data_IF_717341305505
#
_entry.id   IF_717341305505
#
_cell.length_a   1.000
_cell.length_b   1.000
_cell.length_c   1.000
_cell.angle_alpha   90.00
_cell.angle_beta   90.00
_cell.angle_gamma   90.00
#
_symmetry.space_group_name_H-M   'P 1'
#
loop_
_entity.id
_entity.type
_entity.pdbx_description
1 polymer ?
#
# COMPACT_ATOMS: atom_id res chain seq x y z
N UNK A 1 5.90 11.80 -4.73
CA UNK A 1 4.63 11.86 -5.12
C UNK A 1 4.76 9.73 -4.62
N UNK A 2 3.99 10.01 -3.67
CA UNK A 2 3.90 8.12 -3.35
C UNK A 2 2.73 7.69 -4.09
N UNK A 3 2.93 6.70 -4.83
CA UNK A 3 1.37 6.23 -5.39
C UNK A 3 0.69 5.69 -4.32
N UNK A 4 0.79 5.00 -3.03
CA UNK A 4 0.17 4.79 -2.22
C UNK A 4 -0.80 7.01 -1.81
N UNK A 5 -0.27 7.58 -1.20
CA UNK A 5 -0.34 8.82 -0.44
C UNK A 5 -1.14 9.53 -1.50
N UNK A 6 -1.13 9.14 -2.88
CA UNK A 6 -1.84 10.39 -3.93
C UNK A 6 -2.94 9.76 -4.45
N UNK A 7 -3.41 8.43 -3.85
CA UNK A 7 -4.38 7.70 -4.21
C UNK A 7 -5.03 7.85 -2.95
N UNK A 8 -5.09 8.19 -1.89
CA UNK A 8 -5.37 8.25 -1.06
C UNK A 8 -5.84 9.71 -0.35
N UNK A 9 -5.19 10.24 -0.78
CA UNK A 9 -5.33 11.99 -0.99
C UNK A 9 -6.71 12.47 -1.96
N UNK A 10 -6.68 11.59 -3.21
CA UNK A 10 -7.78 11.59 -3.86
C UNK A 10 -8.83 10.77 -3.74
N UNK A 11 -8.64 10.17 -3.11
CA UNK A 11 -9.64 8.97 -2.99
C UNK A 11 -11.32 9.70 -1.89
N UNK A 12 -11.33 10.73 -1.35
CA UNK A 12 -12.44 11.17 -0.90
C UNK A 12 -13.23 12.20 -1.79
N UNK A 13 -12.59 12.91 -3.09
CA UNK A 13 -13.15 13.36 -3.81
C UNK A 13 -13.78 12.37 -4.82
N UNK A 14 -13.65 11.71 -4.90
CA UNK A 14 -14.12 10.60 -6.46
C UNK A 14 -15.73 10.19 -6.15
N UNK A 15 -16.26 10.24 -5.17
CA UNK A 15 -17.92 10.71 -5.04
C UNK A 15 -18.45 11.58 -6.17
N UNK A 16 -17.48 12.39 -6.06
CA UNK A 16 -17.91 13.55 -6.52
C UNK A 16 -17.56 13.94 -7.84
N UNK A 17 -16.94 13.15 -8.65
CA UNK A 17 -16.09 13.24 -9.92
C UNK A 17 -17.40 13.42 -11.06
N UNK A 18 -18.63 13.13 -10.82
CA UNK A 18 -19.88 13.31 -12.05
C UNK A 18 -20.89 14.71 -12.06
N UNK A 19 -20.05 14.75 -10.92
CA UNK A 19 -20.44 16.58 -10.32
C UNK A 19 -19.59 17.77 -10.84
N UNK A 20 -18.15 17.47 -10.97
CA UNK A 20 -17.08 18.33 -11.83
C UNK A 20 -16.57 17.62 -12.78
N UNK A 21 -16.76 18.02 -13.71
CA UNK A 21 -15.83 17.46 -14.87
C UNK A 21 -14.24 17.87 -14.98
N UNK A 22 -14.07 18.83 -14.23
CA UNK A 22 -12.41 19.20 -13.50
C UNK A 22 -11.70 18.48 -12.81
N UNK A 23 -12.79 18.09 -11.63
CA UNK A 23 -12.26 16.68 -11.20
C UNK A 23 -11.92 15.62 -11.19
N UNK A 24 -12.82 15.64 -12.37
CA UNK A 24 -12.76 14.02 -13.08
C UNK A 24 -11.49 14.08 -13.98
N UNK A 25 -11.41 14.70 -14.77
CA UNK A 25 -10.12 14.84 -15.23
C UNK A 25 -8.58 15.20 -14.25
N UNK A 26 -9.26 15.46 -13.19
CA UNK A 26 -7.81 15.72 -11.90
C UNK A 26 -7.28 14.34 -11.97
N UNK A 27 -8.50 13.29 -11.13
CA UNK A 27 -8.61 12.16 -10.90
C UNK A 27 -7.93 11.54 -12.48
N UNK A 28 -8.52 11.58 -13.17
CA UNK A 28 -7.85 10.40 -14.52
C UNK A 28 -6.20 11.20 -14.78
N UNK A 29 -6.28 12.20 -14.64
CA UNK A 29 -4.61 12.69 -14.56
C UNK A 29 -3.63 12.20 -13.57
N UNK A 30 -4.68 11.98 -12.32
CA UNK A 30 -3.46 11.59 -11.34
C UNK A 30 -3.30 9.81 -11.76
N UNK A 31 -4.49 9.07 -11.82
CA UNK A 31 -3.78 7.79 -12.84
C UNK A 31 -2.93 7.68 -13.80
N UNK A 32 -3.03 8.89 -15.16
CA UNK A 32 -1.95 8.73 -16.14
C UNK A 32 -0.64 9.17 -15.20
N UNK A 33 -0.63 10.13 -14.60
CA UNK A 33 0.75 10.55 -13.93
C UNK A 33 1.43 8.95 -12.91
N UNK A 34 0.67 8.28 -12.36
CA UNK A 34 0.96 7.16 -11.72
C UNK A 34 1.31 5.98 -12.45
N UNK A 35 0.39 5.69 -13.78
CA UNK A 35 1.06 4.87 -14.68
C UNK A 35 2.40 5.02 -15.83
N UNK A 36 2.33 6.41 -15.44
CA UNK A 36 3.68 6.82 -16.20
C UNK A 36 5.09 6.48 -15.67
N UNK A 37 4.68 6.55 -14.05
CA UNK A 37 6.03 6.34 -12.93
C UNK A 37 6.01 4.79 -13.11
N UNK A 38 5.49 3.56 -12.75
CA UNK A 38 5.07 2.49 -12.79
C UNK A 38 5.85 2.11 -14.04
N UNK A 39 5.13 2.59 -15.50
CA UNK A 39 5.60 1.92 -16.64
C UNK A 39 7.04 2.14 -16.68
N UNK A 40 8.12 3.08 -15.89
CA UNK A 40 8.91 3.64 -15.74
C UNK A 40 10.00 2.65 -15.02
N UNK A 41 8.76 2.38 -13.73
CA UNK A 41 9.39 1.88 -12.73
C UNK A 41 8.33 1.08 -11.80
N UNK A 42 8.17 -0.47 -12.11
CA UNK A 42 7.09 -0.29 -11.32
C UNK A 42 7.58 -1.47 -9.99
N UNK A 43 8.81 -0.90 -9.53
CA UNK A 43 9.28 -1.49 -7.90
C UNK A 43 8.96 -0.31 -7.27
N UNK A 44 9.35 0.89 -7.60
CA UNK A 44 8.91 2.02 -7.20
C UNK A 44 7.68 2.69 -6.05
N UNK A 45 8.12 3.29 -4.48
CA UNK A 45 6.98 3.34 -4.29
C UNK A 45 6.92 5.06 -4.04
N UNK A 46 7.88 5.33 -4.40
CA UNK A 46 7.53 7.25 -4.86
C UNK A 46 8.31 7.85 -5.86
N UNK A 47 7.82 9.11 -6.53
CA UNK A 47 8.48 9.91 -7.54
C UNK A 47 8.70 10.88 -8.03
N UNK A 48 9.44 11.90 -8.24
CA UNK A 48 9.68 13.28 -8.53
C UNK A 48 8.34 13.89 -9.56
N UNK A 49 8.38 15.12 -9.37
CA UNK A 49 7.12 15.63 -10.02
C UNK A 49 7.86 15.59 -11.76
N UNK A 50 6.59 15.27 -12.15
CA UNK A 50 6.99 15.06 -13.69
C UNK A 50 7.93 16.23 -14.54
N UNK A 51 8.62 16.02 -15.55
CA UNK A 51 9.55 16.58 -16.61
C UNK A 51 8.32 17.89 -16.74
N UNK A 52 7.68 17.29 -17.11
CA UNK A 52 6.74 18.69 -18.02
C UNK A 52 6.14 19.93 -16.81
N UNK A 53 6.11 19.34 -15.69
CA UNK A 53 5.48 20.37 -14.71
C UNK A 53 6.76 21.52 -14.41
N UNK A 54 5.76 22.58 -14.44
CA UNK A 54 6.66 23.98 -14.39
C UNK A 54 8.09 23.85 -13.46
N UNK A 55 9.05 24.30 -13.82
CA UNK A 55 10.31 24.38 -12.82
C UNK A 55 9.90 25.14 -11.72
N UNK A 56 10.37 24.69 -10.35
CA UNK A 56 10.36 25.15 -8.96
C UNK A 56 11.86 25.26 -8.80
N UNK A 57 11.77 26.83 -7.59
CA UNK A 57 13.25 27.00 -7.10
C UNK A 57 13.52 25.94 -6.05
N UNK A 58 14.88 25.51 -6.02
CA UNK A 58 15.22 24.64 -4.89
C UNK A 58 14.23 23.64 -4.85
N UNK A 59 14.41 22.70 -6.01
CA UNK A 59 13.76 21.45 -5.74
C UNK A 59 15.07 20.65 -4.95
N UNK A 60 13.52 19.92 -4.11
CA UNK A 60 13.84 19.48 -2.94
C UNK A 60 15.19 17.93 -3.64
N UNK A 61 15.65 17.62 -2.96
CA UNK A 61 16.69 16.02 -3.68
C UNK A 61 16.59 14.84 -2.40
N UNK A 62 16.29 14.00 -3.02
CA UNK A 62 16.08 12.00 -2.24
C UNK A 62 17.44 12.54 -1.98
N UNK A 63 17.60 10.92 -1.32
CA UNK A 63 18.21 10.22 -1.13
C UNK A 63 19.90 9.95 -1.30
N UNK A 64 20.98 10.16 -1.35
CA UNK A 64 22.02 9.84 -2.15
C UNK A 64 22.93 8.95 -2.20
N UNK A 65 22.61 8.02 -0.71
CA UNK A 65 23.38 6.77 -0.55
C UNK A 65 22.57 5.18 -0.61
N UNK A 66 21.84 5.39 -1.19
CA UNK A 66 20.63 3.81 -1.84
C UNK A 66 21.31 3.27 -2.86
N UNK A 67 20.84 1.76 -2.89
CA UNK A 67 21.98 0.56 -3.91
C UNK A 67 20.71 0.04 -4.42
N UNK A 68 20.43 0.01 -5.32
CA UNK A 68 18.97 -0.76 -5.80
C UNK A 68 19.60 -1.34 -6.80
N UNK A 69 18.93 -3.08 -7.04
CA UNK A 69 18.88 -3.73 -8.42
C UNK A 69 17.57 -4.12 -9.07
N UNK A 70 17.39 -4.19 -9.84
CA UNK A 70 17.80 -3.51 -11.12
C UNK A 70 18.14 -2.29 -11.14
N UNK A 71 19.45 -2.05 -11.83
CA UNK A 71 19.81 -0.35 -11.82
C UNK A 71 18.68 0.39 -12.63
N UNK A 72 18.96 1.80 -12.24
CA UNK A 72 17.98 2.38 -12.39
C UNK A 72 18.60 3.68 -12.91
N UNK A 73 17.84 4.69 -13.66
CA UNK A 73 18.03 6.19 -13.89
C UNK A 73 18.69 6.83 -13.43
N UNK A 74 19.22 7.42 -12.65
CA UNK A 74 19.36 8.10 -11.41
C UNK A 74 18.86 9.69 -11.51
N UNK A 75 19.22 10.27 -13.05
CA UNK A 75 18.09 10.73 -13.85
C UNK A 75 16.86 11.08 -13.43
N UNK A 76 15.84 9.70 -13.03
CA UNK A 76 14.91 10.00 -13.32
C UNK A 76 13.91 9.16 -11.31
N UNK A 77 15.47 8.99 -11.03
CA UNK A 77 15.39 8.60 -9.53
C UNK A 77 15.77 9.16 -8.48
N UNK A 78 14.45 8.88 -7.21
CA UNK A 78 14.69 9.87 -6.13
C UNK A 78 15.91 10.36 -5.00
N UNK A 79 16.92 8.63 -5.41
CA UNK A 79 17.91 8.46 -4.64
C UNK A 79 18.78 8.40 -5.54
N UNK A 80 20.22 8.67 -5.45
CA UNK A 80 21.16 8.71 -6.52
C UNK A 80 21.94 9.48 -7.67
N UNK A 81 23.59 9.76 -7.42
CA UNK A 81 24.08 10.49 -8.08
C UNK A 81 25.21 9.68 -9.50
N UNK A 82 25.08 10.56 -10.54
CA UNK A 82 26.93 10.83 -10.78
C UNK A 82 27.39 11.79 -11.47
N UNK A 83 28.50 12.89 -11.20
CA UNK A 83 28.82 13.75 -11.95
C UNK A 83 29.66 13.41 -13.11
N UNK A 84 29.27 15.06 -14.43
CA UNK A 84 30.12 15.34 -15.06
C UNK A 84 30.24 14.40 -16.54
N UNK A 85 29.37 14.56 -17.31
CA UNK A 85 29.67 15.78 -18.81
C UNK A 85 28.45 16.35 -19.54
N UNK A 86 29.05 17.65 -20.57
CA UNK A 86 27.68 18.26 -20.85
C UNK A 86 26.79 17.11 -22.04
N UNK A 87 26.04 17.14 -21.68
CA UNK A 87 24.43 16.77 -22.24
C UNK A 87 23.62 17.35 -22.00
N UNK A 88 22.02 17.76 -21.97
CA UNK A 88 21.09 18.41 -21.52
C UNK A 88 20.42 17.28 -20.47
N UNK A 89 21.04 17.55 -19.10
CA UNK A 89 20.69 16.08 -18.18
C UNK A 89 19.05 17.11 -18.06
N UNK A 90 18.12 16.13 -18.06
CA UNK A 90 16.61 16.30 -17.52
C UNK A 90 16.89 15.56 -15.74
N UNK A 91 17.08 16.08 -14.40
CA UNK A 91 16.81 16.06 -12.99
C UNK A 91 15.55 15.41 -13.25
N UNK A 92 15.63 14.09 -12.89
CA UNK A 92 13.96 13.45 -11.83
C UNK A 92 14.44 12.59 -11.22
N UNK A 93 14.15 12.34 -10.31
CA UNK A 93 14.53 11.98 -9.15
C UNK A 93 13.37 11.12 -8.43
N UNK A 94 12.72 9.12 -8.75
CA UNK A 94 12.41 8.13 -7.67
C UNK A 94 12.62 7.51 -6.45
N UNK A 95 12.08 6.92 -5.38
CA UNK A 95 12.56 6.18 -4.01
C UNK A 95 11.96 5.00 -4.35
N UNK A 96 12.96 3.81 -4.61
CA UNK A 96 13.18 2.41 -4.75
C UNK A 96 12.51 1.60 -3.76
N UNK A 97 12.01 1.84 -2.46
CA UNK A 97 11.34 1.15 -1.60
C UNK A 97 10.17 0.34 -2.47
N UNK A 98 10.14 -1.21 -2.63
CA UNK A 98 9.21 -1.99 -3.28
C UNK A 98 8.10 -2.38 -2.07
N UNK A 99 7.20 -1.88 -2.39
CA UNK A 99 5.62 -2.11 -1.29
C UNK A 99 4.53 -2.59 -2.39
N UNK A 100 4.51 -3.63 -2.14
CA UNK A 100 3.09 -4.36 -2.53
C UNK A 100 1.77 -3.22 -2.54
N UNK A 101 1.61 -2.65 -1.80
CA UNK A 101 0.79 -1.68 -1.66
C UNK A 101 0.66 -0.60 -2.54
N UNK A 102 1.89 -0.22 -3.01
CA UNK A 102 1.98 0.61 -4.15
C UNK A 102 1.23 0.32 -5.44
N UNK A 103 1.20 -0.87 -5.76
CA UNK A 103 0.31 -1.66 -7.34
C UNK A 103 -0.75 -1.79 -6.75
N UNK A 104 -0.69 -2.08 -5.58
CA UNK A 104 -2.34 -2.33 -4.86
C UNK A 104 -3.15 -0.47 -5.37
N UNK A 105 -2.47 0.35 -4.70
CA UNK A 105 -3.23 1.36 -4.48
C UNK A 105 -3.44 2.18 -6.36
N UNK A 106 -2.22 1.69 -7.13
CA UNK A 106 -2.27 2.12 -8.42
C UNK A 106 -3.84 2.09 -9.24
N UNK A 107 -4.06 -0.01 -8.47
CA UNK A 107 -5.03 -0.13 -8.94
C UNK A 107 -6.63 0.02 -8.35
N UNK A 108 -6.35 0.52 -7.24
CA UNK A 108 -7.51 0.97 -6.45
C UNK A 108 -8.04 2.07 -6.85
N UNK A 109 -7.07 3.14 -7.30
CA UNK A 109 -7.42 4.12 -8.00
C UNK A 109 -8.43 4.30 -9.18
N UNK A 110 -7.58 3.38 -10.00
CA UNK A 110 -8.24 3.07 -11.48
C UNK A 110 -9.84 2.44 -11.33
N UNK A 111 -9.86 1.27 -10.34
CA UNK A 111 -11.32 0.42 -10.02
C UNK A 111 -12.19 1.48 -9.38
N UNK A 112 -11.71 2.38 -8.26
CA UNK A 112 -12.73 3.85 -7.74
C UNK A 112 -12.71 4.67 -8.85
N UNK A 113 -12.38 4.42 -9.64
CA UNK A 113 -12.78 5.89 -10.72
C UNK A 113 -13.53 5.09 -11.83
N UNK A 114 -13.17 3.53 -12.33
CA UNK A 114 -14.34 3.01 -12.64
C UNK A 114 -15.41 2.90 -12.42
N UNK A 115 -15.80 2.21 -10.84
CA UNK A 115 -16.60 2.56 -10.46
C UNK A 115 -18.20 3.75 -10.43
N UNK A 116 -16.90 4.79 -10.57
CA UNK A 116 -17.94 5.69 -10.08
C UNK A 116 -18.43 6.73 -11.68
N UNK A 117 -17.39 6.39 -12.51
CA UNK A 117 -17.83 6.66 -13.98
C UNK A 117 -18.42 5.86 -14.71
N UNK A 118 -17.93 5.08 -15.15
CA UNK A 118 -18.24 3.83 -15.53
C UNK A 118 -17.20 3.96 -17.29
N UNK A 119 -15.98 4.95 -17.10
CA UNK A 119 -14.97 4.84 -18.19
C UNK A 119 -14.23 3.97 -18.44
N UNK A 120 -13.86 2.50 -18.25
CA UNK A 120 -13.11 1.93 -18.18
C UNK A 120 -12.40 2.11 -19.47
N UNK A 121 -13.14 1.92 -20.99
CA UNK A 121 -12.84 2.19 -21.57
C UNK A 121 -11.30 3.23 -22.29
N UNK A 122 -11.80 4.54 -21.46
CA UNK A 122 -10.90 5.73 -21.61
C UNK A 122 -9.42 5.24 -20.57
N UNK A 123 -9.48 4.13 -19.56
CA UNK A 123 -8.67 3.88 -19.13
C UNK A 123 -7.60 2.65 -19.99
N UNK A 124 -8.07 2.13 -20.60
CA UNK A 124 -7.67 0.70 -21.47
C UNK A 124 -7.28 1.37 -22.67
N UNK A 125 -7.81 2.65 -23.38
CA UNK A 125 -7.04 2.98 -24.31
C UNK A 125 -5.71 3.99 -24.24
N UNK A 126 -5.55 4.49 -22.66
CA UNK A 126 -4.26 5.05 -22.75
C UNK A 126 -2.91 3.84 -22.37
N UNK A 127 -2.36 4.00 -23.37
CA UNK A 127 -1.38 3.34 -23.53
C UNK A 127 -0.34 2.90 -22.30
N UNK A 128 -0.03 4.40 -21.90
CA UNK A 128 0.99 4.35 -20.40
C UNK A 128 0.65 3.34 -19.47
N UNK A 129 -1.02 3.50 -18.92
CA UNK A 129 -1.47 2.65 -18.35
C UNK A 129 -1.75 1.41 -18.58
N UNK A 130 -1.80 1.11 -20.35
CA UNK A 130 -1.32 -0.95 -20.07
C UNK A 130 -0.20 -1.22 -20.32
N UNK A 131 1.05 0.29 -20.42
CA UNK A 131 2.04 -0.39 -20.02
C UNK A 131 2.58 -0.65 -18.96
N UNK A 132 1.61 0.09 -17.91
CA UNK A 132 2.45 0.14 -16.46
C UNK A 132 1.40 -0.63 -15.69
N UNK A 133 0.24 -1.37 -16.22
CA UNK A 133 -0.25 -2.71 -15.71
C UNK A 133 -0.08 -3.90 -16.42
N UNK A 134 1.01 -3.85 -17.37
CA UNK A 134 1.59 -5.23 -17.67
C UNK A 134 2.37 -5.82 -17.06
N UNK A 135 3.31 -4.35 -16.81
CA UNK A 135 4.91 -4.39 -16.16
C UNK A 135 4.67 -4.71 -14.48
N UNK A 136 3.65 -4.23 -13.59
CA UNK A 136 3.38 -4.41 -12.64
C UNK A 136 2.78 -5.67 -12.66
N UNK A 137 2.11 -6.19 -12.92
CA UNK A 137 1.71 -7.50 -13.22
C UNK A 137 2.66 -8.83 -13.40
N UNK A 138 3.83 -8.69 -13.83
CA UNK A 138 5.05 -9.00 -13.79
C UNK A 138 6.09 -8.94 -12.82
N UNK A 139 5.43 -8.15 -12.55
CA UNK A 139 6.74 -8.03 -11.10
C UNK A 139 5.64 -8.66 -9.94
N UNK A 140 4.49 -8.61 -10.00
CA UNK A 140 3.52 -9.55 -9.21
C UNK A 140 4.49 -10.58 -9.39
N UNK A 141 3.93 -11.51 -10.54
CA UNK A 141 4.51 -13.00 -10.95
C UNK A 141 6.13 -13.17 -10.34
N UNK A 142 6.76 -12.03 -10.82
CA UNK A 142 7.93 -12.40 -10.38
C UNK A 142 8.36 -12.72 -8.37
N UNK A 143 7.32 -11.91 -7.85
CA UNK A 143 7.27 -11.54 -6.16
C UNK A 143 6.60 -12.69 -6.13
N UNK A 144 5.71 -13.39 -6.70
CA UNK A 144 5.61 -14.72 -6.06
C UNK A 144 6.41 -16.00 -5.77
N UNK A 145 7.66 -15.41 -6.22
CA UNK A 145 8.27 -16.74 -6.58
C UNK A 145 9.28 -16.96 -5.04
N UNK A 146 9.54 -18.32 -4.73
CA UNK A 146 10.41 -18.64 -3.55
C UNK A 146 11.79 -17.42 -3.60
N UNK A 147 12.51 -16.99 -2.42
CA UNK A 147 13.43 -16.55 -2.50
C UNK A 147 14.67 -17.43 -3.40
N UNK A 148 14.92 -18.41 -2.74
CA UNK A 148 15.81 -19.67 -3.08
C UNK A 148 15.13 -20.26 -4.25
N UNK A 149 15.38 -20.67 -5.51
CA UNK A 149 15.23 -21.52 -6.59
C UNK A 149 15.08 -22.88 -5.71
N UNK A 150 13.75 -23.50 -5.24
CA UNK A 150 14.26 -24.81 -4.87
C UNK A 150 15.29 -25.87 -5.58
N UNK A 151 16.23 -25.91 -4.37
CA UNK A 151 17.17 -26.95 -5.70
C UNK A 151 17.04 -28.03 -6.79
N UNK A 152 17.60 -28.10 -7.51
CA UNK A 152 17.64 -28.57 -8.96
C UNK A 152 17.60 -30.23 -8.24
N UNK A 153 16.48 -30.74 -7.66
CA UNK A 153 16.96 -32.53 -8.02
C UNK A 153 16.68 -32.09 -9.16
N UNK A 154 17.05 -33.49 -9.74
CA UNK A 154 17.23 -33.88 -11.28
C UNK A 154 16.02 -33.72 -12.01
N UNK A 155 14.93 -33.72 -11.56
CA UNK A 155 13.85 -33.72 -12.17
C UNK A 155 12.82 -32.54 -12.02
N UNK A 156 13.27 -31.48 -11.82
CA UNK A 156 13.00 -30.21 -11.35
C UNK A 156 13.59 -29.38 -12.43
N UNK A 157 12.77 -28.73 -13.97
CA UNK A 157 13.34 -28.05 -14.74
C UNK A 157 13.08 -26.62 -13.79
N UNK A 158 14.59 -25.36 -13.79
CA UNK A 158 14.63 -24.27 -13.62
C UNK A 158 13.04 -23.89 -14.63
N UNK A 159 12.07 -22.83 -13.41
CA UNK A 159 11.11 -22.42 -13.93
C UNK A 159 11.57 -21.18 -15.32
N UNK A 160 11.73 -21.44 -16.46
CA UNK A 160 12.31 -20.33 -17.53
C UNK A 160 11.67 -18.78 -17.33
N UNK A 161 10.71 -18.94 -16.30
CA UNK A 161 10.24 -17.49 -16.09
C UNK A 161 10.89 -16.40 -15.22
N UNK A 162 11.56 -17.00 -14.27
CA UNK A 162 12.50 -16.67 -13.31
C UNK A 162 13.59 -15.82 -13.69
N UNK A 163 12.78 -14.47 -12.57
CA UNK A 163 14.05 -13.38 -13.09
C UNK A 163 15.70 -14.39 -12.09
N UNK A 164 16.26 -14.06 -12.85
CA UNK A 164 17.48 -14.54 -12.00
C UNK A 164 17.54 -14.00 -10.82
N UNK A 165 18.12 -14.39 -9.93
CA UNK A 165 18.30 -14.08 -8.09
C UNK A 165 19.17 -12.66 -7.96
N UNK A 166 20.52 -12.67 -9.25
CA UNK A 166 20.95 -11.25 -9.30
C UNK A 166 20.63 -10.27 -9.92
N UNK A 167 19.40 -10.64 -10.66
CA UNK A 167 19.09 -9.61 -11.22
C UNK A 167 17.24 -9.38 -10.80
N UNK A 168 16.84 -9.78 -9.91
CA UNK A 168 16.11 -9.61 -8.83
C UNK A 168 16.08 -8.50 -7.82
N UNK A 169 14.52 -7.84 -7.69
CA UNK A 169 14.95 -6.62 -6.90
C UNK A 169 16.14 -6.36 -5.72
N UNK A 170 16.63 -5.75 -5.38
CA UNK A 170 17.60 -5.91 -4.02
C UNK A 170 17.18 -4.11 -3.79
N UNK A 171 17.56 -4.19 -2.39
CA UNK A 171 17.98 -2.98 -2.05
C UNK A 171 18.66 -2.55 -0.68
N UNK A 172 19.83 -1.78 -0.59
CA UNK A 172 20.45 -1.42 0.76
C UNK A 172 20.59 0.09 0.79
N UNK A 173 20.53 0.63 2.21
CA UNK A 173 21.00 1.98 2.14
C UNK A 173 21.86 2.26 3.10
N UNK A 174 22.56 2.72 3.49
CA UNK A 174 23.68 3.14 4.75
C UNK A 174 22.62 3.90 5.71
N UNK A 175 22.06 3.49 6.73
CA UNK A 175 21.33 3.84 7.81
C UNK A 175 21.81 3.36 9.26
N UNK A 176 21.37 4.10 10.14
CA UNK A 176 21.60 3.89 11.71
C UNK A 176 20.35 3.38 11.90
N UNK A 177 19.38 2.99 11.40
CA UNK A 177 17.40 2.73 11.34
C UNK A 177 17.39 0.93 10.50
N UNK A 178 17.61 -0.21 11.60
CA UNK A 178 17.70 -1.32 10.50
C UNK A 178 16.15 -1.91 9.85
N UNK A 179 15.10 -0.71 9.91
CA UNK A 179 13.99 -0.88 9.09
C UNK A 179 14.44 -0.13 8.06
N UNK A 180 15.14 0.67 7.80
CA UNK A 180 15.12 1.72 6.54
C UNK A 180 16.37 0.37 5.57
N UNK A 181 16.70 -0.39 5.65
CA UNK A 181 17.40 -1.28 4.45
C UNK A 181 16.93 -3.02 4.40
N UNK A 182 17.58 -3.69 3.46
CA UNK A 182 17.04 -5.13 3.44
C UNK A 182 18.41 -5.64 4.26
N UNK A 183 18.11 -6.90 5.23
CA UNK A 183 19.32 -7.87 5.33
C UNK A 183 19.55 -8.96 3.87
N UNK A 184 20.07 -9.90 3.82
CA UNK A 184 20.66 -10.38 2.96
C UNK A 184 21.10 -9.81 1.69
N UNK A 185 22.16 -8.98 1.71
CA UNK A 185 22.81 -8.38 0.49
C UNK A 185 21.46 -7.34 -0.11
N UNK A 186 20.32 -7.49 0.17
CA UNK A 186 19.38 -6.35 -0.46
C UNK A 186 18.62 -6.97 -0.97
N UNK A 187 18.13 -8.20 -0.14
CA UNK A 187 16.92 -9.41 -0.91
C UNK A 187 16.19 -9.07 -0.08
N UNK A 188 16.09 -9.19 1.23
CA UNK A 188 15.14 -8.93 2.30
C UNK A 188 14.94 -10.30 2.89
N UNK A 189 13.36 -10.62 3.59
CA UNK A 189 12.79 -11.99 3.91
C UNK A 189 12.58 -12.87 2.92
N UNK A 190 13.48 -14.31 3.49
CA UNK A 190 13.63 -15.46 2.83
C UNK A 190 12.00 -15.98 2.71
N UNK A 191 11.73 -16.46 1.59
CA UNK A 191 10.23 -16.41 1.94
C UNK A 191 10.34 -18.30 1.06
N UNK A 192 9.20 -18.78 1.50
CA UNK A 192 8.69 -20.52 0.41
C UNK A 192 7.36 -20.18 -0.51
N UNK A 193 7.77 -20.80 -1.47
CA UNK A 193 6.84 -20.50 -2.98
C UNK A 193 5.35 -20.85 -2.10
N UNK A 194 4.40 -20.11 -2.06
CA UNK A 194 3.12 -20.30 -1.22
C UNK A 194 1.46 -19.98 -2.15
N UNK A 195 2.18 -19.24 -3.32
CA UNK A 195 1.42 -18.40 -3.70
C UNK A 195 0.67 -16.89 -3.29
N UNK A 196 1.29 -16.40 -2.44
CA UNK A 196 1.52 -14.68 -1.29
C UNK A 196 2.91 -14.12 -2.67
N UNK A 197 2.52 -12.92 -2.56
CA UNK A 197 3.59 -12.23 -3.37
C UNK A 197 4.39 -11.23 -2.28
N UNK A 198 5.60 -11.48 -2.45
CA UNK A 198 6.91 -10.68 -1.42
C UNK A 198 6.30 -8.99 -1.36
N UNK A 199 6.86 -8.37 -0.41
CA UNK A 199 6.67 -7.40 -0.35
C UNK A 199 7.90 -7.06 0.77
N UNK A 200 9.01 -5.97 0.12
CA UNK A 200 10.45 -5.64 0.47
C UNK A 200 9.75 -4.92 1.93
N UNK A 201 9.03 -3.77 2.11
CA UNK A 201 8.74 -2.80 2.71
C UNK A 201 7.09 -2.88 3.20
N UNK A 202 6.87 -2.17 4.16
CA UNK A 202 5.29 -1.97 4.82
C UNK A 202 4.98 -0.58 3.89
N UNK A 203 3.54 -0.31 4.26
CA UNK A 203 3.38 0.73 4.19
C UNK A 203 3.80 2.06 4.80
N UNK A 204 4.28 1.65 5.62
CA UNK A 204 4.98 2.40 7.08
C UNK A 204 6.44 3.02 6.22
N UNK A 205 6.95 2.65 5.00
CA UNK A 205 7.98 3.01 4.73
C UNK A 205 9.26 2.13 5.50
N UNK A 206 8.77 0.98 6.38
CA UNK A 206 9.80 0.17 7.03
C UNK A 206 9.83 -0.90 6.85
N UNK A 207 11.38 -1.72 6.68
CA UNK A 207 11.30 -3.20 5.76
C UNK A 207 10.43 -4.37 6.64
N UNK A 208 9.98 -4.89 5.31
CA UNK A 208 9.44 -6.37 6.29
C UNK A 208 10.03 -7.20 6.90
N UNK A 209 9.21 -8.00 8.04
CA UNK A 209 10.31 -8.59 8.92
C UNK A 209 10.30 -10.09 8.25
N UNK A 210 8.78 -10.62 8.22
CA UNK A 210 8.68 -11.72 7.09
C UNK A 210 8.17 -11.05 5.70
N UNK A 211 8.52 -11.85 4.67
CA UNK A 211 8.77 -11.34 3.27
C UNK A 211 7.16 -11.18 2.83
N UNK A 212 6.37 -12.31 3.10
CA UNK A 212 4.80 -11.91 2.82
C UNK A 212 3.81 -11.09 3.93
N UNK A 213 4.06 -9.89 3.55
CA UNK A 213 2.60 -9.34 4.33
C UNK A 213 1.48 -9.42 3.93
N UNK A 214 1.09 -9.55 4.53
CA UNK A 214 -0.72 -10.27 4.89
C UNK A 214 -1.73 -9.14 4.11
N UNK A 215 -1.96 -8.05 4.56
CA UNK A 215 -2.43 -7.10 4.22
C UNK A 215 -2.62 -6.50 3.46
N UNK A 216 -1.29 -6.70 2.51
CA UNK A 216 -0.92 -6.36 1.54
C UNK A 216 -1.03 -6.78 0.76
N UNK A 217 -1.24 -8.78 0.54
CA UNK A 217 -1.36 -9.49 -0.18
C UNK A 217 -3.24 -9.45 -0.16
N UNK A 218 -4.07 -9.35 0.80
CA UNK A 218 -5.16 -9.22 0.97
C UNK A 218 -5.77 -7.96 -0.39
N UNK A 219 -5.20 -6.90 0.28
CA UNK A 219 -5.46 -5.63 -0.50
C UNK A 219 -5.31 -5.97 -2.24
N UNK A 220 -3.94 -6.35 -2.71
CA UNK A 220 -3.64 -6.58 -3.89
C UNK A 220 -4.49 -7.91 -4.82
N UNK A 221 -5.46 -8.58 -3.92
CA UNK A 221 -6.51 -9.43 -4.31
C UNK A 221 -7.56 -9.20 -4.57
N UNK A 222 -7.98 -8.60 -3.68
CA UNK A 222 -9.16 -7.46 -4.32
C UNK A 222 -9.14 -6.59 -5.51
N UNK A 223 -7.99 -5.75 -5.31
CA UNK A 223 -8.12 -4.83 -6.48
C UNK A 223 -7.83 -5.37 -7.78
N UNK A 224 -7.48 -6.50 -7.96
CA UNK A 224 -6.83 -7.19 -9.29
C UNK A 224 -8.11 -8.30 -9.92
N UNK A 225 -8.91 -8.52 -8.52
CA UNK A 225 -10.37 -9.07 -8.49
C UNK A 225 -11.64 -8.07 -9.52
N UNK A 226 -11.47 -7.05 -8.61
CA UNK A 226 -12.30 -5.53 -9.21
C UNK A 226 -11.56 -4.99 -10.61
N UNK A 227 -10.37 -5.37 -10.55
CA UNK A 227 -9.85 -4.77 -12.61
C UNK A 227 -10.65 -5.91 -13.29
N UNK A 228 -10.17 -7.10 -12.89
CA UNK A 228 -10.54 -8.28 -14.15
C UNK A 228 -11.96 -7.98 -14.13
N UNK A 229 -13.13 -7.70 -13.42
CA UNK A 229 -14.35 -7.96 -13.29
C UNK A 229 -14.58 -6.83 -14.64
N UNK A 230 -14.27 -5.51 -13.78
CA UNK A 230 -14.15 -4.49 -15.01
C UNK A 230 -13.82 -4.39 -16.34
N UNK A 231 -12.95 -5.05 -16.68
CA UNK A 231 -12.42 -4.87 -18.28
C UNK A 231 -13.21 -6.33 -18.74
N UNK A 232 -13.95 -7.27 -17.59
CA UNK A 232 -14.76 -8.63 -18.94
C UNK A 232 -16.06 -7.73 -18.60
N UNK A 233 -16.19 -6.98 -18.02
CA UNK A 233 -17.67 -6.52 -18.24
C UNK A 233 -17.47 -5.53 -19.29
N UNK A 234 -16.54 -4.94 -19.77
CA UNK A 234 -16.33 -4.07 -21.06
C UNK A 234 -16.81 -4.90 -22.51
N UNK A 235 -17.90 -4.90 -22.81
CA UNK A 235 -18.70 -5.40 -24.55
C UNK A 235 -18.65 -5.12 -25.95
N UNK A 236 -18.25 -4.33 -25.84
CA UNK A 236 -17.98 -3.14 -27.21
C UNK A 236 -16.90 -4.41 -28.27
N UNK A 237 -17.57 -3.75 -29.52
CA UNK A 237 -17.14 -4.67 -30.66
C UNK A 237 -15.62 -4.47 -30.87
N UNK A 238 -14.77 -4.16 -29.95
CA UNK A 238 -13.19 -3.70 -29.83
C UNK A 238 -12.79 -4.51 -29.04
N UNK A 239 -13.70 -5.50 -28.30
CA UNK A 239 -12.65 -6.38 -27.54
C UNK A 239 -11.42 -7.23 -28.00
N UNK A 240 -10.17 -6.67 -28.07
CA UNK A 240 -8.99 -6.61 -28.35
C UNK A 240 -8.41 -7.69 -27.26
N UNK A 241 -7.41 -8.62 -27.85
CA UNK A 241 -6.90 -9.90 -27.42
C UNK A 241 -6.43 -9.29 -26.23
N UNK A 242 -5.19 -8.33 -25.78
CA UNK A 242 -4.70 -7.48 -25.17
C UNK A 242 -5.42 -7.24 -23.75
N UNK A 243 -6.81 -7.28 -23.93
CA UNK A 243 -7.46 -6.53 -22.94
C UNK A 243 -8.23 -8.24 -22.02
N UNK A 244 -8.42 -9.02 -23.30
CA UNK A 244 -8.80 -10.73 -22.22
C UNK A 244 -7.54 -10.79 -21.80
N UNK A 245 -6.11 -11.02 -22.55
CA UNK A 245 -5.29 -11.76 -21.81
C UNK A 245 -4.95 -11.20 -20.10
N UNK A 246 -5.04 -9.44 -19.90
CA UNK A 246 -4.60 -8.34 -19.19
C UNK A 246 -5.87 -8.89 -17.79
N UNK A 247 -7.23 -9.36 -18.04
CA UNK A 247 -8.02 -9.31 -16.89
C UNK A 247 -8.40 -10.54 -16.61
N UNK A 248 -7.46 -12.16 -17.31
CA UNK A 248 -7.31 -13.45 -17.10
C UNK A 248 -5.78 -13.61 -15.65
N UNK A 249 -4.82 -13.08 -16.51
CA UNK A 249 -3.80 -12.45 -15.78
C UNK A 249 -4.09 -11.76 -14.54
N UNK A 250 -4.61 -10.97 -14.10
CA UNK A 250 -5.49 -10.51 -13.09
C UNK A 250 -6.16 -11.09 -12.45
N UNK A 251 -7.15 -11.63 -12.88
CA UNK A 251 -7.87 -13.09 -12.02
C UNK A 251 -7.25 -13.70 -11.30
N UNK A 252 -6.58 -14.38 -12.16
CA UNK A 252 -5.26 -15.77 -11.90
C UNK A 252 -4.59 -15.18 -11.11
N UNK A 253 -3.85 -14.08 -10.48
CA UNK A 253 -3.27 -13.23 -9.56
C UNK A 253 -4.54 -13.26 -8.73
N UNK A 254 -5.31 -12.81 -9.02
CA UNK A 254 -5.79 -11.74 -7.57
C UNK A 254 -6.88 -13.38 -6.55
N UNK A 255 -7.41 -14.28 -7.50
CA UNK A 255 -7.46 -15.56 -7.06
C UNK A 255 -6.61 -16.31 -6.01
N UNK A 256 -5.06 -16.94 -6.61
CA UNK A 256 -4.49 -17.66 -6.80
C UNK A 256 -3.96 -17.23 -4.90
N UNK A 257 -4.01 -15.48 -4.95
CA UNK A 257 -3.63 -14.62 -3.54
C UNK A 257 -4.31 -14.78 -2.65
N UNK A 258 -5.57 -14.61 -2.77
CA UNK A 258 -6.37 -14.39 -1.75
C UNK A 258 -6.73 -15.84 -1.17
N UNK A 259 -6.59 -17.32 -1.97
CA UNK A 259 -6.33 -18.66 -1.39
C UNK A 259 -5.17 -18.64 -0.71
N UNK A 260 -4.16 -17.81 -1.33
CA UNK A 260 -2.88 -18.03 -0.19
C UNK A 260 -3.07 -17.06 1.11
N UNK A 261 -3.91 -15.96 1.00
CA UNK A 261 -3.81 -15.18 2.42
C UNK A 261 -4.80 -16.22 3.42
N UNK A 262 -5.86 -16.96 2.65
CA UNK A 262 -6.84 -17.54 3.82
C UNK A 262 -5.92 -18.68 4.06
N UNK A 263 -5.11 -19.51 3.49
CA UNK A 263 -4.32 -20.52 3.98
C UNK A 263 -2.93 -20.52 4.45
N UNK A 264 -2.76 -19.38 4.14
CA UNK A 264 -1.12 -18.92 5.46
C UNK A 264 -1.11 -17.80 6.07
N UNK A 265 -2.23 -16.64 6.00
CA UNK A 265 -2.45 -15.30 6.62
C UNK A 265 -3.20 -15.85 8.06
N UNK A 266 -3.87 -17.10 7.99
CA UNK A 266 -4.74 -17.03 8.76
C UNK A 266 -3.98 -18.48 10.20
N UNK A 267 -3.86 -18.23 11.74
CA UNK A 267 -3.34 -18.61 12.31
C UNK A 267 -3.75 -18.79 13.71
N UNK A 268 -3.55 -19.82 14.30
CA UNK A 268 -4.57 -20.18 15.72
C UNK A 268 -3.15 -19.75 16.64
N UNK A 269 -3.95 -18.31 17.26
CA UNK A 269 -3.11 -17.44 18.66
C UNK A 269 -3.76 -18.52 19.56
N UNK A 270 -3.22 -18.72 20.62
CA UNK A 270 -3.42 -19.60 22.09
C UNK A 270 -4.62 -18.47 22.76
N UNK A 271 -4.78 -17.54 22.97
CA UNK A 271 -5.79 -16.71 23.31
C UNK A 271 -7.30 -16.29 22.47
N UNK A 272 -6.94 -15.52 21.03
CA UNK A 272 -7.69 -15.43 20.33
C UNK A 272 -8.27 -16.28 19.35
N UNK A 273 -7.75 -17.55 19.10
CA UNK A 273 -7.92 -18.37 18.41
C UNK A 273 -7.10 -18.21 16.42
N UNK A 274 -8.39 -18.35 15.81
CA UNK A 274 -7.61 -17.96 14.56
C UNK A 274 -7.85 -16.87 14.19
N UNK A 275 -6.64 -16.17 13.83
CA UNK A 275 -6.43 -14.84 13.64
C UNK A 275 -5.56 -14.38 12.28
N UNK A 276 -5.85 -13.40 11.61
CA UNK A 276 -4.50 -12.87 10.53
C UNK A 276 -3.52 -12.85 11.49
N UNK A 277 -1.86 -13.38 10.83
CA UNK A 277 -0.96 -12.84 11.17
C UNK A 277 -0.69 -11.42 9.86
N UNK A 278 0.25 -10.07 10.43
CA UNK A 278 1.08 -9.72 10.01
C UNK A 278 1.63 -10.02 8.60
N UNK A 279 2.64 -10.44 9.08
CA UNK A 279 3.98 -11.68 7.92
C UNK A 279 3.83 -12.32 8.33
N UNK A 280 4.49 -13.67 7.07
CA UNK A 280 4.58 -15.16 7.29
C UNK A 280 5.90 -14.98 6.12
N UNK A 281 6.39 -16.05 6.43
CA UNK A 281 7.14 -16.56 5.21
C UNK A 281 7.10 -17.93 4.91
N UNK A 282 5.74 -18.55 4.83
CA UNK A 282 5.44 -19.86 4.70
C UNK A 282 6.80 -21.00 4.65
N UNK A 283 7.02 -21.09 5.44
CA UNK A 283 8.36 -21.93 6.21
C UNK A 283 7.77 -22.13 7.43
N UNK A 284 6.95 -21.32 8.02
CA UNK A 284 6.28 -21.48 9.13
C UNK A 284 6.13 -20.42 10.43
N UNK A 285 7.06 -19.21 10.24
CA UNK A 285 7.21 -18.57 11.18
C UNK A 285 6.15 -17.46 10.67
N UNK A 286 5.81 -16.82 11.55
CA UNK A 286 4.57 -15.72 11.65
C UNK A 286 5.20 -14.21 12.49
N UNK A 287 4.86 -13.13 12.01
CA UNK A 287 4.58 -12.36 13.09
C UNK A 287 3.10 -12.15 13.48
N UNK A 288 2.97 -11.39 14.74
CA UNK A 288 1.85 -10.84 14.82
C UNK A 288 2.27 -9.76 15.92
N UNK A 289 1.37 -9.29 14.82
CA UNK A 289 1.47 -7.48 15.38
C UNK A 289 0.28 -6.77 14.26
N UNK A 290 0.26 -5.63 14.22
CA UNK A 290 -0.57 -4.34 13.53
C UNK A 290 0.31 -3.36 13.45
N UNK A 291 -0.11 -2.81 11.74
CA UNK A 291 0.80 -1.23 12.13
C UNK A 291 -0.31 -0.44 11.77
N UNK A 292 -0.66 1.01 12.08
CA UNK A 292 -0.88 2.17 11.19
C UNK A 292 -1.24 2.77 9.87
N UNK A 293 -0.52 2.08 9.15
CA UNK A 293 -0.60 2.65 7.50
C UNK A 293 -0.97 1.87 7.21
N UNK A 294 -1.41 2.19 6.18
CA UNK A 294 -2.73 0.93 5.23
C UNK A 294 -1.76 0.99 4.29
N UNK A 295 -2.05 -0.57 3.46
CA UNK A 295 -2.85 -1.50 4.30
C UNK A 295 -2.48 -2.17 5.38
N UNK A 296 -3.34 -2.42 6.64
CA UNK A 296 -3.21 -2.73 7.98
C UNK A 296 -4.14 -3.95 8.13
N UNK A 297 -4.07 -4.86 8.79
CA UNK A 297 -5.16 -5.80 9.47
C UNK A 297 -6.35 -5.51 9.78
N UNK A 298 -6.32 -4.33 10.72
CA UNK A 298 -7.48 -3.84 10.85
C UNK A 298 -8.50 -3.00 9.56
N UNK A 299 -7.44 -2.65 8.91
CA UNK A 299 -8.18 -2.06 7.99
C UNK A 299 -9.05 -3.20 6.52
N UNK A 300 -8.85 -4.67 6.76
CA UNK A 300 -9.06 -5.84 5.87
C UNK A 300 -10.45 -5.33 5.59
N UNK A 301 -11.76 -5.09 5.99
CA UNK A 301 -12.79 -4.96 5.52
C UNK A 301 -12.72 -3.95 4.74
N UNK A 302 -12.81 -2.46 5.24
CA UNK A 302 -12.49 -1.14 4.78
C UNK A 302 -12.04 -1.16 3.04
N UNK A 303 -10.63 -2.37 2.89
CA UNK A 303 -9.98 -3.02 1.52
C UNK A 303 -11.40 -4.13 0.73
N UNK A 304 -12.25 -4.54 1.43
CA UNK A 304 -13.26 -5.28 0.98
C UNK A 304 -12.40 -6.60 0.61
N UNK A 305 -11.74 -6.80 1.67
CA UNK A 305 -10.84 -8.44 1.52
C UNK A 305 -11.90 -9.49 2.17
N UNK A 306 -12.66 -9.25 3.55
CA UNK A 306 -13.26 -9.68 4.24
C UNK A 306 -14.63 -9.03 4.76
N UNK A 307 -15.51 -9.33 5.66
CA UNK A 307 -16.76 -8.79 6.30
C UNK A 307 -16.43 -7.99 7.66
N UNK A 308 -16.65 -6.69 7.88
CA UNK A 308 -16.97 -6.18 9.39
C UNK A 308 -17.12 -7.70 10.55
N UNK A 309 -17.81 -8.78 9.76
CA UNK A 309 -18.73 -9.57 10.79
C UNK A 309 -17.77 -10.94 10.65
N UNK A 310 -17.08 -11.08 10.21
CA UNK A 310 -15.85 -12.22 9.99
C UNK A 310 -15.11 -12.88 11.26
N UNK A 311 -15.50 -14.28 11.57
CA UNK A 311 -14.93 -14.17 13.15
C UNK A 311 -13.31 -14.28 13.02
N UNK A 312 -12.69 -14.80 11.99
CA UNK A 312 -11.20 -14.47 12.11
C UNK A 312 -10.78 -12.98 12.06
N UNK A 313 -11.36 -12.08 11.23
CA UNK A 313 -11.34 -10.69 11.84
C UNK A 313 -11.38 -10.05 12.37
N UNK A 314 -12.70 -10.62 13.55
CA UNK A 314 -12.93 -10.03 14.87
C UNK A 314 -11.91 -10.12 15.94
N UNK A 315 -11.49 -11.64 16.00
CA UNK A 315 -10.57 -12.58 16.50
C UNK A 315 -9.10 -11.21 16.45
N UNK A 316 -8.91 -11.15 15.27
CA UNK A 316 -7.88 -9.90 14.88
C UNK A 316 -7.42 -8.87 15.28
N UNK A 317 -9.19 -7.98 15.06
CA UNK A 317 -9.43 -6.73 15.49
C UNK A 317 -9.59 -6.63 17.11
N UNK A 318 -9.60 -7.44 18.05
CA UNK A 318 -9.79 -7.91 19.38
C UNK A 318 -8.41 -8.31 19.78
N UNK A 319 -7.56 -8.39 18.91
CA UNK A 319 -5.82 -8.53 19.11
C UNK A 319 -5.37 -7.46 18.81
N UNK A 320 -5.37 -6.64 17.83
CA UNK A 320 -4.92 -5.83 17.47
C UNK A 320 -5.08 -4.40 18.21
N UNK A 321 -6.26 -4.08 18.85
CA UNK A 321 -6.96 -3.29 19.72
C UNK A 321 -6.64 -3.48 20.69
N UNK A 322 -5.78 -4.16 21.81
CA UNK A 322 -4.89 -4.70 22.99
C UNK A 322 -3.65 -4.98 22.89
N UNK A 323 -2.71 -4.85 24.20
CA UNK A 323 -1.57 -4.87 24.54
C UNK A 323 -0.56 -6.41 23.80
N UNK A 324 -1.47 -7.24 23.21
CA UNK A 324 -1.03 -8.44 22.66
C UNK A 324 -0.63 -8.11 21.17
N UNK A 325 -0.71 -6.40 20.54
CA UNK A 325 -0.32 -5.72 19.62
C UNK A 325 1.18 -5.12 20.03
N UNK A 326 2.45 -5.69 19.91
CA UNK A 326 3.13 -4.85 20.40
C UNK A 326 3.48 -3.04 20.15
N UNK A 327 2.38 -2.85 19.09
CA UNK A 327 2.29 -1.33 18.75
C UNK A 327 1.36 -0.78 18.89
N UNK A 328 0.12 -0.86 19.97
CA UNK A 328 -0.86 -0.81 20.62
C UNK A 328 -0.77 0.09 21.74
N UNK A 329 -0.36 1.14 21.81
CA UNK A 329 -0.53 1.93 22.84
C UNK A 329 -1.49 2.57 23.67
N UNK A 330 -1.41 3.02 24.90
CA UNK A 330 -2.44 3.25 25.82
C UNK A 330 -2.07 4.20 26.69
N UNK A 331 -1.99 5.45 26.51
CA UNK A 331 -1.70 6.43 27.13
C UNK A 331 -2.61 7.47 27.95
N UNK A 332 -2.57 8.21 29.16
CA UNK A 332 -3.39 9.49 29.44
C UNK A 332 -4.09 10.38 28.45
N UNK A 333 -3.82 10.19 27.29
CA UNK A 333 -4.38 11.12 26.03
C UNK A 333 -4.74 10.57 24.80
N UNK A 334 -4.22 9.38 24.47
CA UNK A 334 -4.31 8.88 23.21
C UNK A 334 -4.11 7.39 23.12
N UNK A 335 -5.33 6.71 23.09
CA UNK A 335 -4.78 4.93 22.45
C UNK A 335 -5.28 4.69 21.36
N UNK A 336 -4.39 3.91 20.72
CA UNK A 336 -4.69 2.96 19.12
C UNK A 336 -3.50 2.46 18.72
N UNK A 337 -3.54 2.28 17.21
CA UNK A 337 -1.76 1.42 16.96
C UNK A 337 -1.05 2.43 16.58
N UNK A 338 0.22 1.90 17.08
CA UNK A 338 1.25 2.90 16.26
C UNK A 338 1.86 2.39 15.30
N UNK A 339 3.46 2.73 15.14
CA UNK A 339 4.16 1.86 14.06
C UNK A 339 5.68 1.91 14.60
N UNK A 340 6.27 0.68 13.91
CA UNK A 340 7.95 1.17 14.59
C UNK A 340 8.52 2.53 13.88
N UNK A 341 8.09 2.92 12.92
CA UNK A 341 8.26 4.41 12.42
C UNK A 341 8.82 5.48 13.30
N UNK A 342 7.82 5.32 13.72
CA UNK A 342 7.50 6.64 15.08
C UNK A 342 8.20 6.05 16.27
N UNK A 343 8.47 4.40 16.50
CA UNK A 343 8.65 4.16 17.99
C UNK A 343 7.96 4.29 19.22
N UNK A 344 8.35 4.13 20.26
CA UNK A 344 7.44 3.85 21.25
C UNK A 344 6.65 4.93 21.86
N UNK A 345 4.98 4.77 22.41
CA UNK A 345 4.02 5.72 22.93
C UNK A 345 3.79 6.42 21.88
N UNK A 346 4.37 5.90 20.57
CA UNK A 346 3.36 7.41 19.18
C UNK A 346 2.41 6.51 18.25
N UNK A 347 1.32 7.17 18.93
CA UNK A 347 -0.05 6.16 18.71
C UNK A 347 -0.37 7.19 16.97
N UNK A 348 -1.29 6.50 16.07
CA UNK A 348 -1.13 7.17 14.66
C UNK A 348 -2.64 7.81 14.71
N UNK A 349 -3.00 8.29 14.45
CA UNK A 349 -4.68 9.40 13.71
C UNK A 349 -5.28 8.22 12.76
N UNK A 350 -4.92 8.20 11.88
CA UNK A 350 -5.02 6.85 10.95
C UNK A 350 -5.89 5.68 11.88
N UNK A 351 -5.14 4.84 12.82
CA UNK A 351 -5.66 3.83 13.06
C UNK A 351 -6.55 3.76 13.60
N UNK A 352 -7.36 5.19 14.75
CA UNK A 352 -8.18 5.61 15.13
C UNK A 352 -9.50 5.39 14.02
N UNK A 353 -8.97 6.76 12.60
CA UNK A 353 -9.70 6.44 11.93
C UNK A 353 -10.45 5.01 11.35
N UNK A 354 -9.60 4.34 11.24
CA UNK A 354 -9.76 2.94 10.19
C UNK A 354 -10.45 2.08 11.21
N UNK A 355 -10.15 2.44 13.07
CA UNK A 355 -11.15 1.78 13.70
C UNK A 355 -12.96 2.30 13.97
N UNK A 356 -12.67 3.55 13.50
CA UNK A 356 -14.19 4.22 13.55
C UNK A 356 -14.77 3.63 12.67
N UNK A 357 -14.26 3.46 11.18
CA UNK A 357 -14.53 2.88 9.62
C UNK A 357 -14.84 1.42 9.58
N UNK A 358 -14.24 0.64 10.43
CA UNK A 358 -14.46 -1.06 10.67
C UNK A 358 -15.42 -1.04 12.05
N UNK A 359 -15.67 -0.46 13.11
CA UNK A 359 -16.92 -0.27 13.75
C UNK A 359 -18.05 -0.69 13.25
N UNK A 360 -19.06 -1.75 13.95
CA UNK A 360 -20.40 -1.66 14.15
C UNK A 360 -21.09 -1.17 14.96
N UNK A 361 -20.51 -0.14 16.16
CA UNK A 361 -20.74 -0.01 17.55
C UNK A 361 -20.75 1.82 17.11
N UNK A 362 -22.22 1.81 17.49
CA UNK A 362 -22.03 3.26 17.36
C UNK A 362 -21.78 4.06 18.76
N UNK A 363 -21.81 3.71 20.31
CA UNK A 363 -20.87 3.11 21.39
C UNK A 363 -19.31 3.58 20.77
N UNK A 364 -18.86 2.69 20.18
CA UNK A 364 -17.39 2.68 19.94
C UNK A 364 -16.93 4.51 19.31
N UNK A 365 -18.29 4.10 17.98
CA UNK A 365 -17.56 5.21 16.74
C UNK A 365 -17.58 6.54 17.70
N UNK A 366 -18.51 6.56 18.66
CA UNK A 366 -19.17 8.04 19.48
C UNK A 366 -17.23 8.78 20.10
N UNK A 367 -17.23 7.33 21.02
CA UNK A 367 -16.21 7.89 21.27
C UNK A 367 -14.63 7.75 20.79
N UNK A 368 -14.27 7.43 19.35
CA UNK A 368 -13.35 7.70 19.08
C UNK A 368 -13.76 8.74 17.77
N UNK A 369 -14.76 9.35 17.26
CA UNK A 369 -15.35 10.94 16.83
C UNK A 369 -14.24 11.68 18.41
N UNK A 370 -15.09 11.42 19.40
CA UNK A 370 -14.14 12.57 20.71
C UNK A 370 -12.43 12.63 20.40
N UNK A 371 -12.15 11.29 20.67
CA UNK A 371 -10.52 10.66 20.34
C UNK A 371 -9.88 11.78 19.11
N UNK A 372 -10.20 11.45 17.95
CA UNK A 372 -9.74 12.20 16.79
C UNK A 372 -10.07 13.88 16.85
N UNK A 373 -11.23 14.43 16.95
CA UNK A 373 -11.81 15.68 17.80
C UNK A 373 -10.21 16.37 18.94
N UNK A 374 -10.34 14.92 19.47
CA UNK A 374 -9.22 15.79 20.73
C UNK A 374 -7.45 16.16 19.91
N UNK A 375 -6.94 14.54 19.26
CA UNK A 375 -6.05 15.02 18.46
C UNK A 375 -5.76 16.30 17.59
N UNK A 376 -6.84 16.14 17.07
CA UNK A 376 -7.38 17.54 15.71
C UNK A 376 -7.12 18.88 16.65
N UNK A 377 -7.32 18.84 17.73
CA UNK A 377 -7.50 20.00 18.83
C UNK A 377 -5.48 20.26 19.06
N UNK A 378 -4.63 18.91 19.13
CA UNK A 378 -3.90 19.19 19.88
C UNK A 378 -2.60 19.30 18.38
N UNK A 379 -3.15 19.29 17.17
CA UNK A 379 -2.41 19.10 16.19
C UNK A 379 -2.68 20.23 15.32
N UNK A 380 -3.05 21.46 15.72
CA UNK A 380 -3.22 22.28 15.06
C UNK A 380 -4.52 22.51 13.98
N UNK A 381 -5.94 21.62 14.47
CA UNK A 381 -6.70 21.41 13.61
C UNK A 381 -6.61 20.43 12.72
N UNK A 382 -5.65 19.83 12.41
CA UNK A 382 -5.28 18.74 11.30
C UNK A 382 -4.93 17.33 11.51
N UNK A 383 -4.96 16.73 11.36
CA UNK A 383 -4.53 15.19 11.57
C UNK A 383 -2.80 15.39 11.58
N UNK A 384 -1.89 14.88 12.88
CA UNK A 384 -0.87 14.40 12.34
C UNK A 384 -0.62 13.42 12.40
N UNK A 385 0.95 12.71 11.99
CA UNK A 385 1.36 11.16 11.26
C UNK A 385 1.10 10.45 12.97
N UNK A 386 1.71 10.89 14.25
CA UNK A 386 1.66 10.41 15.12
C UNK A 386 1.96 11.38 16.28
N UNK A 387 0.86 10.61 17.73
CA UNK A 387 1.56 11.61 18.63
C UNK A 387 1.33 10.86 19.78
N UNK A 388 2.39 11.00 20.63
CA UNK A 388 2.57 10.74 21.64
C UNK A 388 1.38 10.38 22.76
N UNK A 389 1.48 8.62 23.66
CA UNK A 389 -0.08 8.59 24.38
C UNK A 389 0.15 9.25 25.27
N UNK A 390 0.56 9.82 25.54
CA UNK A 390 0.72 10.20 27.09
C UNK A 390 1.01 12.11 27.32
N UNK A 391 2.03 12.61 25.78
CA UNK A 391 2.53 13.93 25.82
C UNK A 391 1.80 14.31 24.19
N UNK A 392 0.78 15.33 24.63
CA UNK A 392 -0.13 15.25 22.87
C UNK A 392 0.70 16.18 22.14
N UNK A 393 2.01 17.19 23.02
CA UNK A 393 2.57 18.24 22.18
C UNK A 393 3.74 17.61 21.57
N UNK A 394 4.09 16.42 22.04
CA UNK A 394 4.96 15.35 20.80
C UNK A 394 4.26 14.81 20.07
N UNK A 395 4.32 15.35 18.68
CA UNK A 395 3.65 14.67 17.48
C UNK A 395 4.61 14.84 16.14
N UNK A 396 4.50 13.86 15.23
CA UNK A 396 4.98 14.36 14.66
C UNK A 396 4.41 14.50 12.96
N UNK A 397 5.02 15.47 11.92
CA UNK A 397 4.31 16.17 10.67
C UNK A 397 2.89 16.55 10.54
N UNK A 398 3.22 17.86 11.22
CA UNK A 398 2.13 19.10 11.29
C UNK A 398 0.49 18.86 10.05
N UNK A 399 1.94 18.54 9.25
CA UNK A 399 0.99 18.52 7.58
C UNK A 399 1.11 16.75 7.13
N UNK A 400 -0.04 16.46 7.16
CA UNK A 400 -0.22 15.54 6.65
C UNK A 400 -1.60 14.80 5.60
N UNK A 401 -1.38 15.34 4.46
CA UNK A 401 -2.83 15.58 3.88
C UNK A 401 -3.13 14.03 3.32
N UNK A 402 -2.80 12.98 3.64
CA UNK A 402 -3.39 11.73 3.42
C UNK A 402 -4.62 11.50 4.50
N UNK A 403 -3.30 11.44 6.12
CA UNK A 403 -4.24 11.55 7.37
C UNK A 403 -5.57 12.25 6.93
N UNK A 404 -5.81 13.89 6.31
CA UNK A 404 -6.56 14.49 6.57
C UNK A 404 -7.29 13.88 5.79
N UNK A 405 -7.31 13.75 4.17
CA UNK A 405 -8.41 13.25 3.30
C UNK A 405 -8.95 12.14 3.71
N UNK A 406 -8.04 11.28 4.61
CA UNK A 406 -9.16 9.94 5.42
C UNK A 406 -9.79 10.72 6.36
N UNK A 407 -9.41 11.42 7.36
CA UNK A 407 -10.41 11.92 8.60
C UNK A 407 -11.91 12.16 7.50
N UNK A 408 -11.77 13.65 6.65
CA UNK A 408 -12.46 14.22 5.75
C UNK A 408 -13.47 13.09 4.98
N UNK A 409 -13.29 12.07 4.44
CA UNK A 409 -14.28 11.06 4.09
C UNK A 409 -15.03 10.38 4.94
N UNK A 410 -14.27 9.71 5.96
CA UNK A 410 -14.42 9.05 7.22
C UNK A 410 -16.03 10.06 7.52
N UNK A 411 -15.75 11.41 7.91
CA UNK A 411 -16.84 12.29 8.77
C UNK A 411 -17.78 12.10 7.68
N UNK A 412 -17.42 12.37 6.19
CA UNK A 412 -18.94 12.54 5.69
C UNK A 412 -19.62 11.16 5.24
N UNK A 413 -18.93 10.14 5.51
CA UNK A 413 -19.16 8.26 5.71
C UNK A 413 -20.47 8.40 7.25
N UNK A 414 -19.78 9.13 8.00
CA UNK A 414 -20.36 8.97 9.14
C UNK A 414 -21.83 10.39 8.83
N UNK A 415 -21.81 11.27 8.60
CA UNK A 415 -22.89 12.51 8.29
C UNK A 415 -23.45 11.31 7.68
N UNK A 416 -23.65 10.79 6.58
CA UNK A 416 -24.63 9.14 5.66
C UNK A 416 -25.13 8.19 6.51
N UNK A 417 -24.42 7.96 7.29
CA UNK A 417 -24.50 6.57 7.99
C UNK A 417 -25.09 6.75 9.60
N UNK A 418 -24.72 7.51 10.07
CA UNK A 418 -24.99 7.96 11.64
C UNK A 418 -24.80 9.29 11.81
N UNK A 419 -25.67 10.60 11.29
CA UNK A 419 -26.17 11.57 11.17
C UNK A 419 -26.31 12.50 12.94
N UNK A 420 -26.72 11.64 13.43
CA UNK A 420 -26.64 11.79 15.50
C UNK A 420 -25.66 11.45 15.84
N UNK A 421 -24.22 11.06 15.15
CA UNK A 421 -23.25 11.03 15.94
C UNK A 421 -21.85 12.30 15.63
N UNK A 422 -22.19 12.86 14.71
CA UNK A 422 -20.98 13.74 13.59
C UNK A 422 -21.48 15.22 14.61
#
# INVERSE_FOLDING_TARGET
MWIRDSTNQISPYIRFVNEDPGLKDLVFGVIQVQASYLDYDPYANAFLRPWYAPPVENPRKGSTTDKVTPAYDPTLVWESKVKKKKIVVIYRFIILQYELDSISHFFKLTNDYVDATGEIERVLESTDWMNAATRVLKVLQDQMKDTWPSTSTAFIQDDPQRVPLEQGYRFTRYTDRPTETLGQSGIGGIGKKCGLIKSAFRPSDDATTLPYLIPANAHISVELTRLSKHIRAYTKANYRQEYKDLAEIAHKIGQTVKIAVERHGVVTHPVFGQIYAYEVDCYGSVLIMDDANLPSLLSLPYLGFTTKNDVVYQNTRRLVLSHWNPWYFEGKFVKGIGSPHTGEDMVWPMSILMQIKTSSSEHEIRKLIDLVKQVAKSANSLMCESMNSNEPSKYTRSWFSWANGLAGSIIIDLIQDYPHLV
#
